data_IF_221700483450
#
_entry.id   IF_221700483450
#
_cell.length_a   1.000
_cell.length_b   1.000
_cell.length_c   1.000
_cell.angle_alpha   90.00
_cell.angle_beta   90.00
_cell.angle_gamma   90.00
#
_symmetry.space_group_name_H-M   'P 1'
#
loop_
_entity.id
_entity.type
_entity.pdbx_description
1 polymer ?
#
# COMPACT_ATOMS: atom_id res chain seq x y z
N UNK A 1 10.84 0.33 1.06
CA UNK A 1 12.66 0.77 0.03
C UNK A 1 12.41 1.88 -0.24
N UNK A 2 13.59 2.62 -0.25
CA UNK A 2 13.59 4.01 -0.25
C UNK A 2 13.43 4.28 -1.72
N UNK A 3 13.22 5.63 -2.32
CA UNK A 3 12.97 6.07 -3.52
C UNK A 3 13.71 7.49 -2.90
N UNK A 4 14.41 7.98 -3.79
CA UNK A 4 14.82 9.57 -4.29
C UNK A 4 14.00 10.26 -4.26
N UNK A 5 14.08 11.62 -3.15
CA UNK A 5 13.01 12.40 -3.04
C UNK A 5 12.68 13.09 -3.98
N UNK A 6 11.07 13.23 -4.64
CA UNK A 6 10.42 13.56 -5.84
C UNK A 6 10.60 14.85 -5.26
N UNK A 7 11.44 15.50 -6.94
CA UNK A 7 11.69 17.23 -6.72
C UNK A 7 10.42 18.21 -6.87
N UNK A 8 9.10 17.56 -6.51
CA UNK A 8 7.70 17.84 -6.47
C UNK A 8 7.54 18.05 -4.39
N UNK A 9 8.04 17.65 -3.76
CA UNK A 9 7.94 17.66 -2.52
C UNK A 9 9.13 18.97 -1.72
N UNK A 10 9.80 19.76 -2.51
CA UNK A 10 10.47 20.77 -2.33
C UNK A 10 10.18 21.75 -1.25
N UNK A 11 8.93 22.45 -1.22
CA UNK A 11 8.06 22.92 -0.41
C UNK A 11 7.17 22.11 1.27
N UNK A 12 7.42 20.96 1.14
CA UNK A 12 6.48 20.22 1.88
C UNK A 12 7.32 19.25 2.91
N UNK A 13 8.56 19.15 2.47
CA UNK A 13 9.65 18.36 2.92
C UNK A 13 9.51 17.10 2.76
N UNK A 14 10.10 15.78 3.60
CA UNK A 14 9.88 14.67 2.94
C UNK A 14 8.62 13.45 3.64
N UNK A 15 7.45 13.28 2.42
CA UNK A 15 6.49 12.26 3.18
C UNK A 15 7.07 11.27 3.09
N UNK A 16 6.42 10.60 4.16
CA UNK A 16 6.45 9.36 4.92
C UNK A 16 5.19 8.75 5.20
N UNK A 17 4.96 7.92 4.13
CA UNK A 17 3.46 7.05 4.36
C UNK A 17 3.39 5.46 5.51
N UNK A 18 3.52 5.72 6.41
CA UNK A 18 3.38 4.54 7.53
C UNK A 18 2.19 3.34 7.65
N UNK A 19 2.22 2.32 7.51
CA UNK A 19 0.91 1.20 7.01
C UNK A 19 1.38 -0.12 8.41
N UNK A 20 0.67 0.41 9.11
CA UNK A 20 0.55 -0.66 10.22
C UNK A 20 -0.23 -1.99 10.43
N UNK A 21 0.38 -2.62 10.98
CA UNK A 21 -0.24 -3.89 10.54
C UNK A 21 -2.32 -3.92 11.29
N UNK A 22 -2.61 -5.09 11.29
CA UNK A 22 -3.89 -5.18 11.49
C UNK A 22 -4.96 -6.53 10.98
N UNK A 23 -4.30 -7.11 9.50
CA UNK A 23 -5.01 -8.42 8.82
C UNK A 23 -5.72 -7.88 7.64
N UNK A 24 -6.62 -8.45 8.14
CA UNK A 24 -7.91 -7.71 6.97
C UNK A 24 -8.40 -6.53 6.73
N UNK A 25 -8.02 -6.03 7.72
CA UNK A 25 -8.37 -4.19 8.01
C UNK A 25 -7.31 -3.77 6.97
N UNK A 26 -6.44 -4.18 7.09
CA UNK A 26 -5.25 -3.68 5.92
C UNK A 26 -5.85 -3.10 4.46
N UNK A 27 -7.08 -3.94 4.30
CA UNK A 27 -7.46 -2.91 2.88
C UNK A 27 -7.76 -1.50 2.43
N UNK A 28 -8.17 -1.20 3.59
CA UNK A 28 -8.52 0.28 4.00
C UNK A 28 -7.47 0.88 3.40
N UNK A 29 -6.33 0.62 3.99
CA UNK A 29 -4.92 1.41 3.50
C UNK A 29 -4.81 1.64 1.50
N UNK A 30 -5.34 0.72 1.21
CA UNK A 30 -5.05 0.50 -0.22
C UNK A 30 -6.44 1.83 -1.00
N UNK A 31 -7.65 1.61 -0.48
CA UNK A 31 -8.23 3.54 -0.37
C UNK A 31 -7.57 4.63 0.05
N UNK A 32 -6.42 4.40 0.72
CA UNK A 32 -5.60 5.59 1.66
C UNK A 32 -4.89 5.79 0.62
N UNK A 33 -4.01 4.63 0.18
CA UNK A 33 -3.00 5.16 -1.11
C UNK A 33 -3.76 6.09 -2.65
N UNK A 34 -5.07 5.34 -2.64
CA UNK A 34 -5.71 5.72 -3.87
C UNK A 34 -5.78 7.01 -3.33
N UNK A 35 -6.55 7.42 -2.61
CA UNK A 35 -6.32 9.05 -2.09
C UNK A 35 -5.60 10.06 -2.38
N UNK A 36 -4.44 9.25 -1.71
CA UNK A 36 -3.32 10.25 -1.94
C UNK A 36 -2.14 10.28 -3.74
N UNK A 37 -3.13 9.58 -4.34
CA UNK A 37 -2.60 8.93 -6.05
C UNK A 37 -3.58 10.52 -6.74
N UNK A 38 -4.85 10.29 -6.05
CA UNK A 38 -5.46 11.24 -6.98
C UNK A 38 -5.25 12.44 -6.22
N UNK A 39 -5.30 12.98 -5.31
CA UNK A 39 -3.98 14.31 -4.82
C UNK A 39 -2.59 14.76 -5.32
N UNK A 40 -2.29 13.78 -6.14
CA UNK A 40 -0.76 13.98 -6.63
C UNK A 40 0.20 13.74 -5.58
N UNK A 41 -0.52 13.44 -4.20
CA UNK A 41 0.94 13.07 -3.49
C UNK A 41 1.47 11.85 -3.25
N UNK A 42 3.00 11.64 -3.96
CA UNK A 42 3.57 10.53 -3.63
C UNK A 42 4.37 10.57 -2.95
N UNK A 43 4.36 9.67 -1.48
CA UNK A 43 5.59 9.28 -0.90
C UNK A 43 7.26 9.08 -0.92
N UNK A 44 7.90 9.59 -0.16
CA UNK A 44 9.21 9.50 -0.98
C UNK A 44 9.52 8.49 0.19
N UNK A 45 9.07 8.04 1.32
CA UNK A 45 9.08 6.43 2.15
C UNK A 45 8.22 6.02 2.43
N UNK A 46 8.05 4.45 2.36
CA UNK A 46 7.07 3.72 2.71
C UNK A 46 7.58 2.79 3.57
N UNK A 47 6.74 2.44 4.91
CA UNK A 47 7.04 1.82 5.97
C UNK A 47 6.09 1.16 6.47
N UNK A 48 6.12 -0.21 6.54
CA UNK A 48 5.43 -1.34 6.58
C UNK A 48 5.06 -2.15 7.81
N UNK A 49 4.31 -2.45 8.32
CA UNK A 49 4.74 -3.94 9.32
C UNK A 49 3.20 -4.94 9.36
N UNK A 50 3.82 -6.21 9.05
CA UNK A 50 2.84 -7.35 8.97
C UNK A 50 1.98 -6.78 7.64
N UNK A 51 0.50 -7.11 7.76
CA UNK A 51 0.01 -6.69 6.61
C UNK A 51 0.14 -5.18 6.18
N UNK A 52 0.47 -4.40 6.59
CA UNK A 52 1.43 -3.31 6.43
C UNK A 52 2.61 -3.15 5.01
N UNK A 53 3.18 -4.71 6.04
CA UNK A 53 4.21 -4.52 4.57
C UNK A 53 4.26 -5.01 3.47
N UNK A 54 3.17 -5.89 3.43
CA UNK A 54 2.80 -6.13 2.02
C UNK A 54 2.51 -5.20 0.96
N UNK A 55 1.17 -4.71 1.83
CA UNK A 55 0.97 -3.26 0.87
C UNK A 55 2.18 -2.25 0.78
N UNK A 56 3.07 -2.10 1.72
CA UNK A 56 4.34 -1.55 1.33
C UNK A 56 5.43 -2.04 0.29
N UNK A 57 5.31 -3.26 0.28
CA UNK A 57 5.56 -3.50 -0.80
C UNK A 57 5.02 -3.86 -2.10
N UNK A 58 4.44 -3.98 -1.76
CA UNK A 58 3.53 -4.11 -3.26
C UNK A 58 3.13 -2.10 -4.18
N UNK A 59 3.15 -0.81 -3.54
CA UNK A 59 3.38 -0.14 -3.86
C UNK A 59 4.89 0.11 -4.18
N UNK A 60 5.58 -0.26 -3.43
CA UNK A 60 7.34 0.61 -4.04
C UNK A 60 7.95 -0.71 -4.73
N UNK A 61 7.05 -2.04 -5.20
CA UNK A 61 7.99 -2.80 -5.97
C UNK A 61 7.28 -2.57 -7.37
N UNK A 62 6.30 -2.12 -7.59
CA UNK A 62 5.84 -2.18 -8.75
C UNK A 62 5.91 -0.04 -9.22
N UNK A 63 5.91 -0.27 -10.56
CA UNK A 63 5.75 1.47 -11.24
C UNK A 63 4.47 2.11 -11.40
N UNK A 64 4.60 3.71 -10.94
CA UNK A 64 3.08 4.06 -10.41
C UNK A 64 1.97 3.73 -11.10
N UNK A 65 1.86 3.52 -12.70
CA UNK A 65 0.98 2.86 -13.06
C UNK A 65 0.21 1.95 -12.53
N UNK A 66 0.92 1.10 -11.99
CA UNK A 66 0.73 -0.49 -11.52
C UNK A 66 0.60 -0.53 -10.24
N UNK A 67 0.68 0.63 -9.28
CA UNK A 67 0.64 0.43 -7.55
C UNK A 67 -0.99 -0.32 -7.27
N UNK A 68 -1.87 0.45 -8.21
CA UNK A 68 -3.39 0.46 -7.64
C UNK A 68 -3.87 -0.96 -7.77
N UNK A 69 -3.60 -1.19 -9.39
CA UNK A 69 -4.17 -2.16 -9.94
C UNK A 69 -3.46 -3.41 -9.04
N UNK A 70 -2.04 -3.57 -9.02
CA UNK A 70 -1.57 -4.83 -7.96
C UNK A 70 -2.26 -5.21 -6.34
N UNK A 71 -2.23 -3.35 -5.99
CA UNK A 71 -2.96 -3.76 -4.45
C UNK A 71 -4.48 -4.25 -4.24
N UNK A 72 -4.98 -3.88 -5.51
CA UNK A 72 -6.20 -4.28 -6.01
C UNK A 72 -7.08 -5.89 -6.06
N UNK A 73 -6.04 -6.28 -6.64
CA UNK A 73 -5.65 -7.94 -6.87
C UNK A 73 -5.49 -8.73 -6.61
N UNK A 74 -4.12 -8.16 -5.20
CA UNK A 74 -3.83 -9.07 -4.17
C UNK A 74 -5.21 -8.89 -3.49
N UNK A 75 -6.08 -7.85 -3.01
CA UNK A 75 -7.25 -7.80 -1.82
C UNK A 75 -8.16 -9.12 -2.50
N UNK A 76 -9.05 -8.77 -3.98
CA UNK A 76 -9.40 -9.48 -4.35
C UNK A 76 -8.97 -11.27 -3.72
N UNK A 77 -7.71 -11.39 -4.07
CA UNK A 77 -7.79 -12.89 -3.61
C UNK A 77 -7.85 -13.02 -2.60
N UNK A 78 -7.29 -11.94 -1.30
CA UNK A 78 -7.84 -12.46 -0.04
C UNK A 78 -8.82 -12.81 0.39
N UNK A 79 -10.14 -11.89 -0.40
CA UNK A 79 -11.75 -12.51 -0.71
C UNK A 79 -11.73 -14.06 -0.47
N UNK A 80 -11.01 -14.54 -1.94
CA UNK A 80 -11.41 -15.55 -2.36
C UNK A 80 -10.80 -16.95 -1.58
N UNK A 81 -9.72 -16.78 -0.76
CA UNK A 81 -9.10 -17.73 0.04
C UNK A 81 -10.07 -17.93 1.37
N UNK A 82 -11.64 -18.94 1.19
CA UNK A 82 -11.78 -19.30 3.03
C UNK A 82 -10.63 -20.34 3.60
N UNK A 83 -9.80 -19.58 3.58
CA UNK A 83 -8.57 -20.91 4.34
C UNK A 83 -9.23 -21.66 5.55
N UNK A 84 -10.06 -21.46 5.97
CA UNK A 84 -10.78 -22.42 7.04
C UNK A 84 -12.23 -23.15 6.79
N UNK A 85 -11.71 -24.03 6.75
CA UNK A 85 -13.18 -25.53 6.01
C UNK A 85 -13.04 -26.10 7.55
N UNK A 86 -14.04 -26.20 8.00
CA UNK A 86 -14.19 -27.07 9.41
C UNK A 86 -13.99 -28.68 8.76
N UNK A 87 -13.21 -29.50 9.39
CA UNK A 87 -13.95 -30.76 9.35
C UNK A 87 -15.09 -31.12 10.00
N UNK A 88 -15.96 -31.42 9.26
CA UNK A 88 -17.07 -32.38 9.77
C UNK A 88 -16.77 -33.75 10.49
#
# INVERSE_FOLDING_TARGET
MAKAASPGNAAAGQIVLVLQGGGALGSYQAGVYQALCEAGIEPDWIIGTSIGAINAALIAGNTPENRLARLREFWKRMEQNPGWSFPN
#
